data_IF_719585009061
#
_entry.id   IF_719585009061
#
_cell.length_a   1.000
_cell.length_b   1.000
_cell.length_c   1.000
_cell.angle_alpha   90.00
_cell.angle_beta   90.00
_cell.angle_gamma   90.00
#
_symmetry.space_group_name_H-M   'P 1'
#
loop_
_entity.id
_entity.type
_entity.pdbx_description
1 polymer ?
#
# COMPACT_ATOMS: atom_id res chain seq x y z
N UNK A 1 17.45 16.65 -20.34
CA UNK A 1 18.25 15.09 -19.88
C UNK A 1 18.36 15.30 -18.51
N UNK A 2 17.98 15.43 -17.39
CA UNK A 2 18.11 15.33 -15.67
C UNK A 2 18.74 14.49 -15.54
N UNK A 3 19.86 13.52 -15.85
CA UNK A 3 20.26 12.34 -14.79
C UNK A 3 20.52 12.58 -13.44
N UNK A 4 19.47 12.42 -13.20
CA UNK A 4 19.39 12.56 -11.72
C UNK A 4 19.74 11.23 -10.92
N UNK A 5 20.45 11.06 -10.26
CA UNK A 5 21.94 10.21 -9.47
C UNK A 5 20.18 9.19 -8.93
N UNK A 6 20.28 8.23 -8.67
CA UNK A 6 19.18 7.22 -7.77
C UNK A 6 19.56 7.65 -6.84
N UNK A 7 18.28 8.04 -5.77
CA UNK A 7 18.73 8.52 -4.15
C UNK A 7 19.42 7.24 -4.17
N UNK A 8 20.27 7.15 -2.58
CA UNK A 8 21.14 6.27 -1.91
C UNK A 8 20.19 5.46 -1.32
N UNK A 9 20.59 4.00 -1.69
CA UNK A 9 19.74 3.17 -0.72
C UNK A 9 19.51 3.50 0.69
N UNK A 10 17.85 3.05 1.18
CA UNK A 10 18.23 3.00 2.49
C UNK A 10 18.70 2.43 3.07
N UNK A 11 20.08 2.04 4.38
CA UNK A 11 20.03 1.30 5.03
C UNK A 11 19.45 0.51 6.14
N UNK A 12 19.35 -0.63 5.60
CA UNK A 12 18.73 -1.32 6.74
C UNK A 12 19.02 -1.57 7.80
N UNK A 13 18.16 -1.24 9.33
CA UNK A 13 18.49 -1.20 10.15
C UNK A 13 19.27 -2.77 10.34
N UNK A 14 20.45 -2.65 11.54
CA UNK A 14 21.23 -3.93 12.10
C UNK A 14 20.15 -5.26 12.46
N UNK A 15 18.96 -5.13 13.27
CA UNK A 15 18.19 -6.01 13.14
C UNK A 15 16.97 -6.47 12.15
N UNK A 16 16.94 -6.06 11.47
CA UNK A 16 16.24 -5.54 10.02
C UNK A 16 15.76 -7.37 9.86
N UNK A 17 17.21 -8.49 9.93
CA UNK A 17 16.61 -9.43 9.71
C UNK A 17 16.21 -10.57 10.69
N UNK A 18 16.24 -9.82 11.46
CA UNK A 18 15.60 -10.70 12.95
C UNK A 18 14.17 -10.48 13.61
N UNK A 19 13.40 -9.41 13.12
CA UNK A 19 12.22 -9.02 13.92
C UNK A 19 11.53 -8.79 12.14
N UNK A 20 9.84 -9.74 12.63
CA UNK A 20 9.22 -9.67 11.41
C UNK A 20 8.80 -8.06 10.83
N UNK A 21 8.43 -8.09 9.63
CA UNK A 21 7.72 -6.90 9.06
C UNK A 21 6.34 -7.37 8.08
N UNK A 22 5.80 -6.07 8.67
CA UNK A 22 4.26 -6.62 7.66
C UNK A 22 4.43 -6.62 6.25
N UNK A 23 5.04 -6.07 5.66
CA UNK A 23 4.93 -6.15 4.34
C UNK A 23 5.51 -7.24 3.91
N UNK A 24 6.63 -7.86 4.53
CA UNK A 24 7.10 -9.60 4.42
C UNK A 24 6.05 -10.59 4.87
N UNK A 25 5.55 -10.23 5.74
CA UNK A 25 4.32 -11.35 5.94
C UNK A 25 3.18 -11.22 5.73
N UNK A 26 2.91 -9.98 4.40
CA UNK A 26 1.95 -10.48 3.74
C UNK A 26 2.11 -10.47 2.45
N UNK A 27 3.35 -10.73 1.74
CA UNK A 27 4.21 -11.63 0.80
C UNK A 27 4.18 -12.64 1.15
N UNK A 28 4.81 -13.06 2.12
CA UNK A 28 4.61 -14.75 2.27
C UNK A 28 3.20 -15.41 2.19
N UNK A 29 2.42 -14.27 3.21
CA UNK A 29 1.19 -15.54 3.40
C UNK A 29 0.21 -14.81 1.82
N UNK A 30 0.92 -14.08 0.89
CA UNK A 30 0.21 -14.22 -0.73
C UNK A 30 0.90 -15.48 -1.27
N UNK A 31 1.82 -16.02 -0.78
CA UNK A 31 2.42 -16.75 -1.70
C UNK A 31 3.71 -16.41 -2.36
N UNK A 32 4.52 -15.18 -1.88
CA UNK A 32 5.41 -14.22 -2.33
C UNK A 32 6.97 -14.79 -1.62
N UNK A 33 7.88 -14.24 -2.58
CA UNK A 33 9.25 -14.93 -1.92
C UNK A 33 10.08 -13.66 -0.99
N UNK A 34 9.74 -12.28 -1.09
CA UNK A 34 10.45 -11.54 -0.20
C UNK A 34 10.92 -11.20 0.72
N UNK A 35 10.57 -12.47 1.94
CA UNK A 35 10.01 -12.68 2.87
C UNK A 35 11.68 -13.59 3.34
N UNK A 36 11.67 -14.24 5.05
CA UNK A 36 12.73 -14.37 5.57
C UNK A 36 12.01 -15.25 6.54
N UNK A 37 13.02 -16.23 7.09
CA UNK A 37 12.41 -17.21 8.40
C UNK A 37 11.34 -16.53 9.41
N UNK A 38 11.82 -15.37 9.83
CA UNK A 38 10.90 -14.63 10.84
C UNK A 38 9.99 -14.28 10.35
N UNK A 39 9.90 -14.15 9.16
CA UNK A 39 8.04 -13.26 8.49
C UNK A 39 7.43 -14.33 8.74
N UNK A 40 8.08 -15.89 8.25
CA UNK A 40 7.16 -16.96 7.51
C UNK A 40 6.61 -17.20 8.73
N UNK A 41 7.64 -17.50 9.69
CA UNK A 41 7.31 -17.80 11.50
C UNK A 41 6.39 -17.07 12.37
N UNK A 42 5.93 -15.83 11.88
CA UNK A 42 4.73 -14.69 12.34
C UNK A 42 3.74 -15.18 11.47
N UNK A 43 3.94 -15.18 9.99
CA UNK A 43 2.53 -15.74 9.01
C UNK A 43 2.36 -17.05 9.57
N UNK A 44 2.95 -18.22 9.91
CA UNK A 44 2.22 -19.06 10.32
C UNK A 44 1.40 -19.29 11.54
N UNK A 45 2.30 -18.59 12.62
CA UNK A 45 1.21 -18.04 13.63
C UNK A 45 0.11 -17.75 13.74
N UNK A 46 0.05 -16.68 12.80
CA UNK A 46 -1.19 -15.93 12.53
C UNK A 46 -2.25 -16.50 11.82
N UNK A 47 -2.12 -17.61 11.05
CA UNK A 47 -3.05 -18.57 10.29
C UNK A 47 -2.76 -19.37 11.26
N UNK A 48 -2.28 -19.83 11.95
CA UNK A 48 -2.39 -21.00 13.41
C UNK A 48 -3.79 -19.82 14.27
N UNK A 49 -3.81 -19.08 14.24
CA UNK A 49 -4.92 -18.40 15.48
C UNK A 49 -5.95 -17.91 14.38
N UNK A 50 -5.70 -17.56 13.44
CA UNK A 50 -6.93 -16.95 12.39
C UNK A 50 -6.85 -17.72 10.93
N UNK A 51 -7.18 -19.24 10.62
CA UNK A 51 -7.31 -19.50 9.48
C UNK A 51 -7.34 -18.95 8.47
N UNK A 52 -8.62 -18.14 8.45
CA UNK A 52 -9.08 -17.02 7.08
C UNK A 52 -8.07 -16.14 6.71
N UNK A 53 -6.55 -15.79 7.43
CA UNK A 53 -5.97 -14.81 7.16
C UNK A 53 -4.61 -15.89 5.47
N UNK A 54 -4.49 -17.17 5.45
CA UNK A 54 -4.39 -17.45 4.69
C UNK A 54 -4.83 -16.77 3.43
N UNK A 55 -6.07 -16.34 2.68
CA UNK A 55 -6.57 -15.93 1.50
C UNK A 55 -7.09 -14.38 1.74
N UNK A 56 -6.52 -14.05 2.73
CA UNK A 56 -6.55 -12.36 3.07
C UNK A 56 -5.96 -11.93 1.55
N UNK A 57 -4.63 -11.77 1.63
CA UNK A 57 -3.72 -11.00 1.03
C UNK A 57 -4.37 -10.59 -0.32
N UNK A 58 -4.71 -11.94 -1.04
CA UNK A 58 -5.79 -12.46 -2.48
C UNK A 58 -6.48 -11.57 -2.62
N UNK A 59 -7.65 -11.81 -1.60
CA UNK A 59 -8.83 -11.11 -1.32
C UNK A 59 -8.68 -9.83 -1.02
N UNK A 60 -8.03 -9.23 -0.35
CA UNK A 60 -7.66 -7.68 -0.48
C UNK A 60 -7.25 -6.84 -1.50
N UNK A 61 -6.41 -7.38 -2.32
CA UNK A 61 -5.57 -7.11 -3.55
C UNK A 61 -6.30 -7.55 -4.60
N UNK A 62 -7.54 -8.13 -4.45
CA UNK A 62 -8.47 -7.80 -6.03
C UNK A 62 -9.09 -6.94 -5.32
N UNK A 63 -9.91 -6.61 -4.01
CA UNK A 63 -10.73 -5.63 -3.87
C UNK A 63 -10.04 -4.18 -4.24
N UNK A 64 -8.93 -3.86 -3.94
CA UNK A 64 -8.17 -2.74 -4.20
C UNK A 64 -8.18 -2.79 -5.78
N UNK A 65 -7.89 -3.49 -6.53
CA UNK A 65 -8.06 -3.80 -7.99
C UNK A 65 -8.90 -3.37 -8.86
N UNK A 66 -10.49 -4.13 -8.09
CA UNK A 66 -11.89 -3.69 -8.62
C UNK A 66 -12.15 -2.53 -8.48
N UNK A 67 -11.97 -1.57 -7.02
CA UNK A 67 -11.88 -0.10 -6.76
C UNK A 67 -11.18 0.33 -7.95
N UNK A 68 -9.98 0.03 -8.06
CA UNK A 68 -9.02 1.29 -9.12
C UNK A 68 -9.72 1.37 -10.21
N UNK A 69 -10.22 0.02 -10.92
CA UNK A 69 -11.14 -0.17 -11.86
C UNK A 69 -12.27 0.71 -12.29
N UNK A 70 -13.37 0.59 -11.16
CA UNK A 70 -14.20 1.36 -10.78
C UNK A 70 -13.72 3.06 -10.85
N UNK A 71 -13.20 3.61 -9.83
CA UNK A 71 -12.86 4.87 -10.08
C UNK A 71 -12.18 5.43 -11.44
N UNK A 72 -11.36 4.78 -12.33
CA UNK A 72 -10.57 4.96 -13.11
C UNK A 72 -12.17 4.97 -14.82
N UNK A 73 -12.69 4.13 -14.73
CA UNK A 73 -13.82 4.00 -15.49
C UNK A 73 -14.84 5.16 -15.34
N UNK A 74 -14.76 5.66 -14.12
CA UNK A 74 -15.51 7.08 -13.58
C UNK A 74 -14.73 8.37 -13.48
N UNK A 75 -13.40 8.42 -14.16
CA UNK A 75 -12.31 9.35 -14.63
C UNK A 75 -11.27 9.56 -13.71
N UNK A 76 -11.25 9.00 -12.50
CA UNK A 76 -10.20 9.26 -11.17
C UNK A 76 -9.15 8.54 -12.12
N UNK A 77 -8.13 9.68 -12.66
CA UNK A 77 -6.90 9.09 -13.33
C UNK A 77 -5.70 9.27 -12.46
N UNK A 78 -5.88 9.37 -11.35
CA UNK A 78 -4.64 10.00 -10.12
C UNK A 78 -4.91 8.68 -8.73
N UNK A 79 -3.79 8.29 -8.04
CA UNK A 79 -3.65 7.05 -7.17
C UNK A 79 -2.77 7.84 -5.95
N UNK A 80 -3.06 7.21 -5.00
CA UNK A 80 -2.34 7.73 -3.94
C UNK A 80 -1.97 5.76 -2.81
N UNK A 81 -1.43 5.09 -2.98
CA UNK A 81 -1.29 3.81 -3.11
C UNK A 81 -0.50 3.85 -1.39
N UNK A 82 -1.45 3.47 -0.15
CA UNK A 82 -0.76 3.81 1.17
C UNK A 82 -0.44 2.43 1.78
N UNK A 83 0.42 1.43 2.14
CA UNK A 83 1.16 0.45 2.51
C UNK A 83 1.02 -0.20 0.96
N UNK A 84 1.88 0.00 0.16
CA UNK A 84 1.46 -0.56 -1.41
C UNK A 84 1.91 -2.12 -1.20
N UNK A 85 3.11 -2.27 -0.10
CA UNK A 85 3.61 -3.82 -0.15
C UNK A 85 4.48 -3.72 -1.31
N UNK A 86 5.15 -5.33 -1.51
CA UNK A 86 5.54 -5.93 -2.43
C UNK A 86 4.61 -5.35 -3.69
N UNK A 87 5.26 -5.53 -4.80
CA UNK A 87 4.80 -5.60 -6.46
C UNK A 87 4.06 -6.80 -6.50
N UNK A 88 2.61 -7.05 -7.00
CA UNK A 88 2.26 -8.46 -7.21
C UNK A 88 2.03 -8.35 -8.91
N UNK A 89 1.36 -9.48 -9.31
CA UNK A 89 1.20 -9.73 -11.13
C UNK A 89 0.61 -8.62 -11.67
N UNK A 90 -0.39 -7.77 -10.78
CA UNK A 90 -0.87 -6.90 -11.06
C UNK A 90 -1.01 -5.37 -10.55
N UNK A 91 -0.80 -3.81 -10.53
CA UNK A 91 0.03 -3.02 -9.51
C UNK A 91 -1.49 -2.09 -9.71
N UNK A 92 -1.25 -1.20 -9.16
CA UNK A 92 -2.38 0.12 -8.98
C UNK A 92 -1.96 0.74 -10.59
N UNK A 93 -0.87 1.43 -10.84
CA UNK A 93 -1.05 1.79 -11.94
C UNK A 93 -1.08 0.96 -13.04
N UNK A 94 -0.77 -0.18 -13.36
CA UNK A 94 -1.23 -1.50 -14.89
C UNK A 94 -2.47 -0.99 -14.55
N UNK A 95 -3.72 -1.84 -13.26
CA UNK A 95 -4.91 -1.27 -13.44
C UNK A 95 -5.43 -0.60 -14.22
N UNK A 96 -5.12 0.65 -13.66
CA UNK A 96 -5.47 2.16 -13.81
C UNK A 96 -5.03 2.45 -15.20
N UNK A 97 -3.46 2.10 -15.89
CA UNK A 97 -3.39 2.12 -16.97
C UNK A 97 -4.39 1.28 -17.79
N UNK A 98 -4.68 0.35 -18.06
CA UNK A 98 -5.23 -0.40 -19.04
C UNK A 98 -6.94 0.44 -19.57
N UNK A 99 -7.17 1.23 -18.49
CA UNK A 99 -8.65 2.08 -18.41
C UNK A 99 -8.11 3.16 -19.47
N UNK A 100 -7.08 4.18 -18.38
CA UNK A 100 -6.61 5.65 -19.12
C UNK A 100 -4.79 5.47 -18.69
N UNK A 101 -4.48 5.23 -20.27
CA UNK A 101 -3.02 5.78 -20.26
C UNK A 101 -2.10 6.56 -19.63
N UNK A 102 -2.81 7.63 -19.49
CA UNK A 102 -2.23 8.66 -18.92
C UNK A 102 -2.39 8.67 -17.17
N UNK A 103 -2.96 7.50 -16.79
CA UNK A 103 -3.29 7.72 -15.25
C UNK A 103 -2.13 7.20 -14.68
N UNK A 104 -1.53 8.13 -13.29
CA UNK A 104 -0.54 8.43 -12.49
C UNK A 104 -0.54 7.54 -11.08
N UNK A 105 0.82 7.20 -10.09
CA UNK A 105 0.39 6.77 -9.43
C UNK A 105 1.46 7.09 -8.37
N UNK A 106 1.40 7.47 -7.11
CA UNK A 106 2.32 7.32 -6.03
C UNK A 106 1.94 6.39 -5.31
N UNK A 107 2.94 5.21 -5.16
CA UNK A 107 2.81 4.41 -3.98
C UNK A 107 3.78 4.44 -3.04
N UNK A 108 3.58 4.79 -1.36
CA UNK A 108 3.92 4.76 -0.34
C UNK A 108 3.98 3.61 -0.04
N UNK A 109 5.32 3.42 0.94
CA UNK A 109 5.13 2.39 1.74
C UNK A 109 6.85 2.58 2.44
N UNK A 110 6.72 2.17 3.96
CA UNK A 110 8.06 2.21 4.82
C UNK A 110 9.24 1.44 4.89
N UNK A 111 8.81 -0.08 4.75
CA UNK A 111 9.23 -0.92 4.09
C UNK A 111 10.65 -1.21 3.27
N UNK A 112 11.67 -0.95 3.47
CA UNK A 112 13.38 -0.79 2.86
C UNK A 112 12.78 -1.48 1.71
N UNK A 113 12.38 -3.38 1.82
CA UNK A 113 12.58 -4.13 0.67
C UNK A 113 11.34 -3.53 -0.23
N UNK A 114 10.65 -2.96 -0.40
CA UNK A 114 9.41 -2.57 -1.12
C UNK A 114 9.74 -1.72 -1.56
N UNK A 115 10.86 -0.26 -1.31
CA UNK A 115 10.89 0.05 -2.11
C UNK A 115 11.80 -0.72 -3.01
N UNK A 116 12.77 -1.43 -3.01
CA UNK A 116 13.79 -1.98 -3.83
C UNK A 116 13.14 -3.09 -5.07
N UNK A 117 12.21 -3.52 -4.58
CA UNK A 117 11.68 -4.44 -5.35
C UNK A 117 10.72 -3.46 -6.27
N UNK A 118 9.99 -2.56 -5.20
CA UNK A 118 8.98 -1.44 -6.59
C UNK A 118 9.80 -0.83 -7.68
N UNK A 119 11.11 -0.47 -7.29
CA UNK A 119 11.90 0.32 -7.89
C UNK A 119 12.36 -0.57 -9.33
N UNK A 120 12.87 -1.95 -8.98
CA UNK A 120 13.45 -2.82 -9.75
C UNK A 120 12.34 -3.46 -10.94
N UNK A 121 11.16 -3.79 -10.57
CA UNK A 121 10.02 -4.64 -10.74
C UNK A 121 9.30 -3.55 -11.67
N UNK A 122 8.89 -2.36 -11.17
CA UNK A 122 8.38 -1.63 -11.79
C UNK A 122 8.96 -1.06 -12.98
N UNK A 123 10.02 -1.27 -13.80
CA UNK A 123 10.75 -0.28 -14.44
C UNK A 123 10.32 0.26 -16.15
N UNK A 124 9.58 -0.76 -16.25
CA UNK A 124 8.30 -0.22 -17.47
C UNK A 124 7.41 0.15 -17.17
N UNK A 125 6.94 1.26 -17.20
CA UNK A 125 5.52 1.77 -16.98
C UNK A 125 5.33 2.30 -18.87
N UNK A 126 3.73 2.85 -19.00
CA UNK A 126 3.75 3.17 -20.51
C UNK A 126 4.17 4.64 -20.47
N UNK A 127 4.70 5.02 -21.15
CA UNK A 127 5.17 6.21 -21.61
C UNK A 127 4.34 7.33 -21.47
N UNK A 128 3.20 7.53 -21.34
CA UNK A 128 2.02 8.19 -21.29
C UNK A 128 1.79 8.31 -20.39
N UNK A 129 2.02 6.72 -19.07
CA UNK A 129 1.71 6.82 -17.64
C UNK A 129 2.74 7.50 -16.74
N UNK A 130 2.37 7.48 -15.60
CA UNK A 130 3.25 7.55 -14.19
C UNK A 130 3.54 7.14 -13.04
N UNK A 131 4.33 6.68 -12.58
CA UNK A 131 4.39 5.90 -11.42
C UNK A 131 5.65 6.81 -10.56
N UNK A 132 5.23 6.41 -9.50
CA UNK A 132 6.21 7.03 -8.42
C UNK A 132 6.17 6.16 -7.33
N UNK A 133 7.57 6.45 -6.32
CA UNK A 133 7.58 5.25 -5.33
C UNK A 133 8.32 6.79 -4.08
N UNK A 134 7.71 6.96 -2.89
CA UNK A 134 8.05 7.60 -1.67
C UNK A 134 7.96 6.08 -0.39
N UNK A 135 9.16 6.53 -0.07
CA UNK A 135 9.80 5.80 1.17
C UNK A 135 8.99 6.65 2.43
N UNK A 136 8.33 6.08 2.64
CA UNK A 136 7.38 7.27 3.73
C UNK A 136 6.36 6.43 4.88
N UNK A 137 6.35 6.85 5.90
CA UNK A 137 5.47 5.87 6.81
C UNK A 137 3.33 6.92 6.90
N UNK A 138 2.79 6.05 6.98
CA UNK A 138 1.23 6.55 7.15
C UNK A 138 1.02 7.18 8.63
N UNK A 139 1.90 7.15 9.32
CA UNK A 139 1.87 7.61 11.14
C UNK A 139 2.32 8.96 10.61
N UNK A 140 2.76 9.29 9.60
CA UNK A 140 3.77 11.02 9.01
C UNK A 140 2.87 11.29 7.97
N UNK A 141 1.74 11.68 7.67
CA UNK A 141 0.61 12.00 6.68
C UNK A 141 1.33 13.79 6.10
N UNK A 142 1.99 13.97 6.82
CA UNK A 142 2.62 15.58 6.40
C UNK A 142 3.90 14.91 5.67
N UNK A 143 4.79 14.49 5.84
CA UNK A 143 5.83 13.92 5.03
C UNK A 143 5.48 13.58 3.68
N UNK A 144 4.33 12.63 3.76
CA UNK A 144 3.43 12.14 2.52
C UNK A 144 2.95 13.42 1.76
N UNK A 145 2.03 14.46 2.29
CA UNK A 145 1.66 15.42 1.61
C UNK A 145 2.07 16.43 1.11
N UNK A 146 3.72 16.93 1.83
CA UNK A 146 4.24 17.44 1.54
C UNK A 146 5.60 17.17 0.68
N UNK A 147 5.69 15.80 0.25
CA UNK A 147 6.39 15.34 -0.38
C UNK A 147 6.91 16.10 -2.11
N UNK A 148 7.79 16.05 -2.54
CA UNK A 148 8.06 17.03 -3.89
C UNK A 148 7.59 15.65 -4.88
N UNK A 149 7.87 14.28 -5.03
CA UNK A 149 6.98 13.01 -5.57
C UNK A 149 6.27 13.00 -5.45
N UNK A 150 4.76 13.63 -4.60
CA UNK A 150 3.53 13.46 -4.43
C UNK A 150 3.21 14.76 -5.50
N UNK A 151 3.61 16.01 -5.33
CA UNK A 151 3.31 17.15 -5.95
C UNK A 151 3.82 17.08 -7.50
N UNK A 152 5.10 16.46 -7.75
CA UNK A 152 5.78 16.25 -9.21
C UNK A 152 4.77 15.49 -9.74
N UNK A 153 4.57 14.82 -8.99
CA UNK A 153 3.34 13.26 -9.60
C UNK A 153 1.65 13.63 -9.83
N UNK A 154 1.27 13.96 -8.84
CA UNK A 154 0.19 14.72 -8.48
C UNK A 154 -0.46 15.54 -9.26
N UNK A 155 -1.82 16.14 -9.27
CA UNK A 155 -2.36 17.64 -9.22
C UNK A 155 -3.56 17.51 -7.81
N UNK A 156 -2.67 17.60 -6.80
CA UNK A 156 -3.35 17.77 -6.15
C UNK A 156 -5.09 18.86 -6.05
N UNK A 157 -5.46 19.53 -6.96
CA UNK A 157 -6.20 20.14 -7.21
C UNK A 157 -7.72 19.65 -8.31
N UNK A 158 -6.84 18.43 -8.13
CA UNK A 158 -8.06 17.41 -8.76
C UNK A 158 -8.02 16.13 -8.19
N UNK A 159 -9.16 15.52 -8.16
CA UNK A 159 -9.67 14.32 -7.49
C UNK A 159 -8.37 13.43 -7.76
N UNK A 160 -8.69 12.49 -6.20
CA UNK A 160 -7.47 11.30 -6.17
C UNK A 160 -8.05 10.47 -5.89
N UNK A 161 -7.46 9.20 -6.18
CA UNK A 161 -7.87 7.83 -5.72
C UNK A 161 -7.01 7.39 -4.53
N UNK A 162 -7.34 7.78 -2.92
CA UNK A 162 -6.84 7.36 -2.12
C UNK A 162 -6.80 5.99 -1.38
N UNK A 163 -5.92 5.16 -1.33
CA UNK A 163 -5.88 3.62 -1.05
C UNK A 163 -5.41 3.34 -0.07
N UNK A 164 -5.76 3.62 1.49
CA UNK A 164 -5.07 2.82 2.47
C UNK A 164 -5.57 1.66 2.51
N UNK A 165 -5.40 0.73 1.78
CA UNK A 165 -5.70 -0.99 1.61
C UNK A 165 -4.85 -2.11 2.21
N UNK A 166 -5.37 -2.72 3.41
CA UNK A 166 -4.44 -3.38 3.88
C UNK A 166 -3.49 -3.16 5.06
N UNK A 167 -3.24 -1.39 5.51
CA UNK A 167 -2.49 -1.12 6.16
C UNK A 167 -2.90 -0.64 7.47
N UNK A 168 -4.15 -0.29 7.93
CA UNK A 168 -4.18 0.16 8.95
C UNK A 168 -4.32 -0.67 10.39
N UNK A 169 -4.02 -2.14 9.99
CA UNK A 169 -4.32 -3.05 11.33
C UNK A 169 -3.07 -3.47 11.89
N UNK A 170 -1.91 -2.93 11.27
CA UNK A 170 -0.72 -2.80 11.25
C UNK A 170 0.22 -1.66 12.11
N UNK A 171 -0.97 -0.85 12.71
CA UNK A 171 -0.87 0.32 13.52
C UNK A 171 -1.48 0.25 14.66
N UNK A 172 -1.03 0.55 15.71
CA UNK A 172 -1.43 -0.02 17.33
C UNK A 172 -2.30 1.42 17.24
N UNK A 173 -3.23 1.79 17.83
CA UNK A 173 -4.64 2.47 18.68
C UNK A 173 -2.98 3.94 18.55
N UNK A 174 -2.59 3.67 19.69
CA UNK A 174 -1.78 4.27 20.06
C UNK A 174 -0.82 5.32 19.03
N UNK A 175 -0.42 5.02 17.95
CA UNK A 175 -0.84 5.87 16.59
C UNK A 175 -1.91 6.27 16.35
N UNK A 176 -2.84 6.30 16.54
CA UNK A 176 -4.25 7.09 16.23
C UNK A 176 -4.00 6.83 14.62
N UNK A 177 -4.12 5.59 13.94
CA UNK A 177 -4.27 5.70 12.76
C UNK A 177 -5.55 6.13 11.68
N UNK A 178 -6.66 6.33 12.64
CA UNK A 178 -7.76 6.82 12.09
C UNK A 178 -7.57 8.55 12.02
N UNK A 179 -6.77 9.05 12.50
CA UNK A 179 -6.19 10.69 12.62
C UNK A 179 -5.14 10.82 11.39
N UNK A 180 -4.37 10.02 11.23
CA UNK A 180 -3.21 9.53 9.75
C UNK A 180 -4.37 9.90 8.55
N UNK A 181 -5.38 8.72 8.46
CA UNK A 181 -6.39 8.96 7.75
C UNK A 181 -7.32 9.85 7.45
N UNK A 182 -7.53 10.61 8.72
CA UNK A 182 -8.78 11.94 8.26
C UNK A 182 -7.74 12.83 7.83
N UNK A 183 -6.39 13.28 8.25
CA UNK A 183 -5.16 13.90 7.62
C UNK A 183 -5.49 14.04 6.40
N UNK A 184 -4.89 12.55 5.43
CA UNK A 184 -5.04 12.58 4.21
C UNK A 184 -6.41 13.29 3.50
N UNK A 185 -7.09 12.21 4.13
CA UNK A 185 -8.42 12.73 3.42
C UNK A 185 -9.33 14.32 3.63
N UNK A 186 -8.80 14.91 4.62
CA UNK A 186 -8.99 16.46 4.35
C UNK A 186 -7.57 17.71 3.32
N UNK A 187 -7.02 17.27 2.97
CA UNK A 187 -5.94 17.61 2.16
C UNK A 187 -6.43 16.85 0.63
N UNK A 188 -6.96 15.85 0.62
CA UNK A 188 -7.50 15.71 -0.46
C UNK A 188 -9.10 16.37 -1.18
N UNK A 189 -8.93 16.96 -2.52
CA UNK A 189 -10.20 17.44 -2.93
C UNK A 189 -11.54 17.50 -3.17
N UNK A 190 -12.34 17.98 -3.05
CA UNK A 190 -14.02 17.59 -3.86
C UNK A 190 -13.94 16.43 -4.81
N UNK A 191 -14.21 15.25 -4.78
CA UNK A 191 -14.66 14.61 -5.56
C UNK A 191 -13.64 13.51 -5.29
N UNK A 192 -12.71 13.39 -4.50
CA UNK A 192 -11.61 12.15 -4.25
C UNK A 192 -12.71 11.32 -3.67
N UNK A 193 -11.75 9.94 -3.68
CA UNK A 193 -12.46 9.08 -2.99
C UNK A 193 -11.34 8.01 -1.91
N UNK A 194 -12.01 7.32 -1.16
CA UNK A 194 -11.12 6.52 -0.23
C UNK A 194 -11.56 4.88 -0.93
N UNK A 195 -10.46 3.62 -1.00
CA UNK A 195 -10.92 2.67 -1.09
C UNK A 195 -9.97 1.86 0.30
N UNK A 196 -10.57 1.62 1.28
CA UNK A 196 -10.11 1.29 2.48
C UNK A 196 -10.69 -0.20 2.56
N UNK A 197 -9.43 -1.09 3.17
CA UNK A 197 -9.83 -2.04 4.02
C UNK A 197 -9.02 -2.58 4.91
N UNK A 198 -9.28 -3.26 5.84
CA UNK A 198 -8.95 -3.17 7.22
C UNK A 198 -9.29 -4.78 7.74
N UNK A 199 -8.83 -5.45 8.66
CA UNK A 199 -9.17 -6.83 9.39
C UNK A 199 -9.37 -5.99 10.74
N UNK A 200 -10.53 -6.80 11.11
CA UNK A 200 -10.98 -6.74 12.27
C UNK A 200 -11.36 -7.86 13.27
N UNK A 201 -11.41 -7.68 14.52
CA UNK A 201 -11.91 -8.86 15.61
C UNK A 201 -12.95 -9.15 15.63
N UNK A 202 -13.69 -7.98 15.28
CA UNK A 202 -15.82 -7.86 15.44
C UNK A 202 -16.14 -9.31 15.62
N UNK A 203 -16.21 -10.21 14.75
CA UNK A 203 -16.78 -11.18 14.35
C UNK A 203 -15.91 -12.58 15.16
N UNK A 204 -14.70 -12.26 15.75
CA UNK A 204 -14.50 -13.43 16.78
C UNK A 204 -15.23 -13.66 18.13
N UNK A 205 -15.73 -12.39 18.61
CA UNK A 205 -16.36 -12.30 19.72
C UNK A 205 -17.89 -13.25 19.75
N UNK A 206 -18.22 -13.88 18.93
CA UNK A 206 -19.60 -13.95 18.58
C UNK A 206 -19.50 -15.54 18.26
N UNK A 207 -18.50 -16.69 19.21
CA UNK A 207 -18.23 -17.85 19.11
C UNK A 207 -18.72 -18.92 20.59
N UNK A 208 -18.85 -17.84 21.63
CA UNK A 208 -18.75 -18.72 22.21
C UNK A 208 -19.51 -18.59 24.23
N UNK A 209 -21.02 -18.56 23.76
CA UNK A 209 -21.63 -17.91 24.58
C UNK A 209 -23.29 -19.14 24.32
N UNK A 210 -22.72 -19.91 23.96
CA UNK A 210 -24.45 -20.80 23.77
C UNK A 210 -23.20 -22.39 23.91
N UNK A 211 -23.17 -22.89 25.16
CA UNK A 211 -22.93 -24.19 25.88
C UNK A 211 -23.67 -23.74 27.12
#
# INVERSE_FOLDING_TARGET
>A
MNSGKPPAPVAAPEDFWRQPASARVWDYLGGGKDNFAVDRAAGDALVAAFPNLANTPRTTRWFAHRAVRLLASDGIDQFLDIGSGFPALETTHETAQKINIHARTVYVDREPLVAVHTRALLAESTPEGRWEFLPADLRDPDTILNSPIVHDTLDLDRPIGLLPSAVLHDLPDTDEPHQAVKHLVRALPPGSHIVLSHLTTDQLSHGDDDS
#
